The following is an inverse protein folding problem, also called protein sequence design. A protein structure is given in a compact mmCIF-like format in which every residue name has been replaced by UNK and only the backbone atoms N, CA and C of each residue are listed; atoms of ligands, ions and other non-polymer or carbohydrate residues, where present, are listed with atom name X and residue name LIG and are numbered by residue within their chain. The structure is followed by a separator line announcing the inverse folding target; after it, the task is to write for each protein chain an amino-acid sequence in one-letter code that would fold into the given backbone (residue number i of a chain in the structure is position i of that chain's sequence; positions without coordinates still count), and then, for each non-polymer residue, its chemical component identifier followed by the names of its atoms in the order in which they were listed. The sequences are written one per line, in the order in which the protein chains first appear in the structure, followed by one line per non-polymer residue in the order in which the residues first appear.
data_IF_677287498106
#
_entry.id   IF_677287498106
#
_cell.length_a   1.000
_cell.length_b   1.000
_cell.length_c   1.000
_cell.angle_alpha   90.00
_cell.angle_beta   90.00
_cell.angle_gamma   90.00
#
_symmetry.space_group_name_H-M   'P 1'
#
loop_
_entity.id
_entity.type
_entity.pdbx_description
1 polymer ?
#
# COMPACT_ATOMS: atom_id res chain seq x y z
N UNK A 1 10.57 -21.08 -10.03
CA UNK A 1 10.64 -19.41 -9.03
C UNK A 1 11.73 -19.40 -8.94
N UNK A 2 12.87 -18.59 -9.16
CA UNK A 2 14.23 -18.22 -8.77
C UNK A 2 13.39 -16.96 -7.44
N UNK A 3 13.55 -17.41 -6.29
CA UNK A 3 13.40 -16.16 -5.28
C UNK A 3 14.65 -15.76 -5.26
N UNK A 4 15.21 -14.20 -5.26
CA UNK A 4 16.21 -13.78 -4.97
C UNK A 4 16.13 -13.40 -3.26
N UNK A 5 17.01 -14.33 -2.63
CA UNK A 5 16.99 -14.08 -1.06
C UNK A 5 17.04 -12.58 -0.85
N UNK A 6 17.41 -12.09 -1.34
CA UNK A 6 18.11 -10.10 -0.87
C UNK A 6 16.89 -9.10 -1.68
N UNK A 7 15.68 -9.64 -2.39
CA UNK A 7 14.98 -8.47 -2.95
C UNK A 7 13.82 -8.59 -3.06
N UNK A 8 12.94 -7.72 -1.46
CA UNK A 8 11.12 -7.90 -1.80
C UNK A 8 10.86 -6.51 -2.88
N UNK A 9 9.75 -6.90 -2.87
CA UNK A 9 9.14 -6.27 -3.73
C UNK A 9 7.98 -5.80 -2.68
N UNK A 10 7.76 -4.36 -1.67
CA UNK A 10 6.84 -3.75 -0.99
C UNK A 10 5.82 -3.20 -1.74
N UNK A 11 4.73 -4.16 -1.60
CA UNK A 11 3.41 -3.62 -1.88
C UNK A 11 2.90 -3.19 -0.72
N UNK A 12 2.83 -1.63 -1.37
CA UNK A 12 1.99 -0.88 -0.17
C UNK A 12 0.85 -1.02 0.06
N UNK A 13 0.07 -1.94 1.10
CA UNK A 13 -1.55 -1.94 1.12
C UNK A 13 -2.40 -1.02 2.04
N UNK A 14 -2.19 0.11 2.38
CA UNK A 14 -2.02 1.54 2.64
C UNK A 14 -2.01 1.54 4.52
N UNK A 15 -1.18 2.50 4.61
CA UNK A 15 -1.44 3.22 6.05
C UNK A 15 -2.20 4.39 5.28
N UNK A 16 -2.65 5.31 6.52
CA UNK A 16 -3.00 6.78 5.92
C UNK A 16 -1.83 8.04 5.74
N UNK A 17 -1.51 8.28 4.17
CA UNK A 17 -0.65 9.28 4.05
C UNK A 17 0.56 8.65 3.67
N UNK A 18 0.44 7.11 3.14
CA UNK A 18 1.79 6.68 1.86
C UNK A 18 1.02 6.38 0.83
N UNK A 19 1.45 5.94 0.08
CA UNK A 19 1.05 5.84 -2.19
C UNK A 19 1.09 4.35 -2.16
N UNK A 20 -0.23 3.94 -2.00
CA UNK A 20 -1.02 2.56 -1.80
C UNK A 20 -1.01 2.18 -2.91
N UNK A 21 -0.57 0.79 -3.04
CA UNK A 21 -0.42 -0.20 -4.75
C UNK A 21 0.82 -0.05 -5.18
N UNK A 22 1.73 0.98 -5.01
CA UNK A 22 3.27 1.43 -5.50
C UNK A 22 3.90 -0.53 -4.95
N UNK A 23 4.50 -0.37 -6.19
CA UNK A 23 5.31 -1.97 -6.05
C UNK A 23 6.73 -1.56 -6.09
N UNK A 24 7.74 -1.65 -5.04
CA UNK A 24 8.87 -0.58 -4.88
C UNK A 24 9.49 -1.80 -4.39
N UNK A 25 10.90 -2.23 -5.81
CA UNK A 25 11.46 -2.66 -5.13
C UNK A 25 12.66 -2.46 -3.95
N UNK A 26 13.06 -3.17 -2.63
CA UNK A 26 13.62 -3.18 -1.48
C UNK A 26 14.85 -4.40 -2.10
N UNK A 27 16.22 -3.89 -2.15
CA UNK A 27 17.27 -4.77 -1.90
C UNK A 27 17.41 -4.65 -0.61
N UNK A 28 17.60 -5.92 0.29
CA UNK A 28 18.07 -6.15 2.12
C UNK A 28 17.43 -5.06 2.89
N UNK A 29 15.82 -4.41 2.44
CA UNK A 29 14.95 -3.66 3.54
C UNK A 29 15.94 -2.50 4.00
N UNK A 30 16.53 -1.67 3.24
CA UNK A 30 17.51 -0.90 3.13
C UNK A 30 16.51 0.47 3.07
N UNK A 31 15.06 0.52 2.36
CA UNK A 31 14.35 1.42 2.05
C UNK A 31 14.95 1.51 0.28
N UNK A 32 13.26 1.73 -0.34
CA UNK A 32 13.08 1.94 -1.51
C UNK A 32 13.76 2.49 -2.55
N UNK A 33 13.97 3.87 -1.91
CA UNK A 33 15.23 4.99 -2.00
C UNK A 33 16.73 4.82 -2.74
N UNK A 34 16.83 3.46 -1.93
CA UNK A 34 18.55 2.87 -1.95
C UNK A 34 19.00 1.70 -2.84
N UNK A 35 17.60 1.13 -3.50
CA UNK A 35 17.43 0.34 -4.70
C UNK A 35 17.60 1.42 -6.06
N UNK A 36 18.56 0.64 -7.24
CA UNK A 36 18.53 1.51 -8.23
C UNK A 36 18.07 1.11 -9.40
N UNK A 37 16.82 1.45 -10.22
CA UNK A 37 16.20 0.73 -10.90
C UNK A 37 16.41 1.35 -12.36
N UNK A 38 16.96 0.43 -13.24
CA UNK A 38 17.51 0.55 -14.97
C UNK A 38 16.43 -0.28 -15.44
N UNK A 39 16.32 0.73 -16.97
CA UNK A 39 15.98 0.01 -18.49
C UNK A 39 17.00 0.48 -18.78
N UNK A 40 17.29 -1.00 -19.62
CA UNK A 40 18.74 -1.19 -20.43
C UNK A 40 20.07 -0.23 -20.26
N UNK A 41 20.19 -0.71 -18.68
CA UNK A 41 21.30 0.13 -17.98
C UNK A 41 21.32 1.57 -17.94
N UNK A 42 19.67 2.35 -18.34
CA UNK A 42 19.59 3.97 -18.27
C UNK A 42 19.24 4.38 -17.36
N UNK A 43 18.81 4.94 -16.03
CA UNK A 43 18.54 5.55 -15.10
C UNK A 43 16.61 6.04 -15.55
N UNK A 44 15.74 5.65 -14.40
CA UNK A 44 13.91 6.16 -14.35
C UNK A 44 14.13 7.24 -13.42
N UNK A 45 13.26 8.00 -13.93
CA UNK A 45 13.59 9.17 -12.98
C UNK A 45 12.37 8.78 -11.32
N UNK A 46 12.27 8.92 -10.62
CA UNK A 46 11.48 8.47 -9.22
C UNK A 46 10.03 8.43 -9.65
N UNK A 47 9.39 7.81 -9.66
CA UNK A 47 7.84 7.59 -9.76
C UNK A 47 7.38 7.17 -8.52
N UNK A 48 8.14 7.18 -7.36
CA UNK A 48 7.22 7.19 -6.19
C UNK A 48 7.58 8.88 -5.13
N UNK A 49 6.17 8.89 -4.35
CA UNK A 49 6.99 10.42 -3.86
C UNK A 49 7.64 10.28 -2.53
N UNK A 50 8.06 9.11 -2.12
CA UNK A 50 9.17 8.62 -1.34
C UNK A 50 10.69 8.22 -1.57
N UNK A 51 10.73 8.46 -2.90
CA UNK A 51 11.99 7.97 -3.71
C UNK A 51 11.73 6.83 -4.18
N UNK A 52 12.35 6.38 -5.13
CA UNK A 52 12.54 5.21 -5.80
C UNK A 52 11.67 4.92 -7.07
N UNK A 53 11.55 3.88 -8.03
CA UNK A 53 10.79 3.61 -9.17
C UNK A 53 10.07 2.59 -9.08
N UNK A 54 8.76 2.86 -9.19
CA UNK A 54 7.37 2.44 -9.03
C UNK A 54 7.78 0.91 -9.91
N UNK A 55 8.06 0.06 -9.52
CA UNK A 55 7.86 -1.33 -10.78
C UNK A 55 6.57 -1.56 -11.60
N UNK A 56 5.68 -1.38 -10.75
CA UNK A 56 4.69 -1.39 -11.86
C UNK A 56 4.42 -0.10 -13.25
N UNK A 57 5.71 0.49 -12.95
CA UNK A 57 5.71 1.36 -14.33
C UNK A 57 6.45 0.35 -15.90
N UNK A 58 6.95 -0.87 -15.23
CA UNK A 58 7.29 -1.42 -16.29
C UNK A 58 6.50 -2.37 -17.27
N UNK A 59 6.76 -2.63 -18.56
CA UNK A 59 5.43 -3.45 -19.49
C UNK A 59 6.26 -5.07 -19.33
N UNK A 60 5.36 -5.98 -18.46
CA UNK A 60 6.37 -7.13 -18.40
C UNK A 60 6.19 -8.22 -19.51
N UNK A 61 5.28 -7.50 -20.69
CA UNK A 61 5.63 -8.30 -21.88
C UNK A 61 6.97 -8.20 -22.54
N UNK A 62 7.67 -6.97 -22.10
CA UNK A 62 8.97 -6.41 -23.05
C UNK A 62 9.95 -6.52 -22.39
N UNK A 63 10.38 -6.87 -21.01
CA UNK A 63 10.84 -7.07 -20.27
C UNK A 63 12.12 -8.85 -20.82
N UNK A 64 13.12 -8.99 -21.44
CA UNK A 64 13.76 -10.21 -22.32
C UNK A 64 14.68 -10.34 -20.77
N UNK A 65 14.93 -10.26 -19.83
CA UNK A 65 15.59 -10.32 -18.64
C UNK A 65 15.82 -9.01 -17.15
N UNK A 66 15.81 -9.80 -16.00
CA UNK A 66 15.67 -9.00 -15.01
C UNK A 66 17.74 -9.47 -14.32
N UNK A 67 18.19 -8.12 -14.38
CA UNK A 67 19.34 -8.40 -14.12
C UNK A 67 19.44 -8.05 -12.22
N UNK A 68 20.35 -8.79 -11.21
CA UNK A 68 20.00 -8.37 -9.79
C UNK A 68 21.58 -7.92 -10.00
N UNK A 69 22.02 -6.90 -9.31
CA UNK A 69 23.74 -6.98 -9.07
C UNK A 69 23.57 -5.95 -7.53
N UNK A 70 24.57 -6.87 -6.40
CA UNK A 70 24.38 -6.45 -4.87
C UNK A 70 25.69 -6.42 -5.03
N UNK A 71 25.90 -5.42 -3.69
CA UNK A 71 27.10 -4.77 -3.72
C UNK A 71 27.80 -3.90 -4.03
N UNK A 72 29.16 -4.32 -4.10
CA UNK A 72 30.14 -3.14 -4.56
C UNK A 72 30.52 -2.89 -5.94
N UNK A 73 29.80 -4.21 -6.87
CA UNK A 73 29.22 -4.10 -8.14
C UNK A 73 28.28 -3.06 -8.38
N UNK A 74 27.43 -2.16 -7.42
CA UNK A 74 26.63 -1.33 -7.64
C UNK A 74 26.76 -0.19 -7.71
N UNK A 75 28.35 0.14 -7.22
CA UNK A 75 28.79 1.48 -7.16
C UNK A 75 29.48 2.13 -8.29
N UNK A 76 29.73 1.23 -9.16
CA UNK A 76 29.87 1.54 -10.66
C UNK A 76 29.16 2.39 -11.38
N UNK A 77 27.37 2.74 -11.11
CA UNK A 77 26.17 2.81 -11.35
C UNK A 77 25.86 4.34 -10.76
N UNK A 78 26.53 5.02 -9.67
CA UNK A 78 26.44 5.77 -8.86
C UNK A 78 25.97 6.03 -7.63
N UNK A 79 25.51 7.24 -7.47
CA UNK A 79 24.93 7.34 -5.89
C UNK A 79 24.26 7.11 -5.61
N UNK A 80 22.94 6.55 -5.81
CA UNK A 80 21.51 5.86 -5.45
C UNK A 80 21.83 4.11 -5.58
N UNK A 81 22.60 3.49 -5.84
CA UNK A 81 22.89 2.38 -5.74
C UNK A 81 23.43 1.93 -4.28
N UNK A 82 22.90 2.34 -3.30
CA UNK A 82 23.59 1.68 -1.95
C UNK A 82 23.33 0.39 -1.08
N UNK A 83 21.95 -0.06 -1.87
CA UNK A 83 21.54 -1.47 -1.71
C UNK A 83 22.03 -2.56 -2.69
N UNK A 84 21.70 -1.82 -4.14
CA UNK A 84 21.99 -3.07 -5.24
C UNK A 84 21.47 -2.18 -6.68
N UNK A 85 21.32 -2.78 -7.86
CA UNK A 85 20.96 -2.47 -8.99
C UNK A 85 20.02 -3.55 -9.44
N UNK A 86 18.99 -3.17 -9.94
CA UNK A 86 18.13 -4.01 -10.62
C UNK A 86 18.12 -3.68 -12.12
N UNK A 87 18.38 -4.33 -13.20
CA UNK A 87 18.17 -3.52 -14.37
C UNK A 87 17.10 -4.66 -15.56
N UNK A 88 16.20 -4.06 -15.85
CA UNK A 88 15.19 -4.30 -16.67
C UNK A 88 15.39 -4.37 -17.80
N UNK A 89 16.52 -5.56 -18.54
CA UNK A 89 16.78 -5.38 -20.12
C UNK A 89 15.16 -5.63 -21.32
N UNK A 90 15.21 -4.83 -22.23
CA UNK A 90 14.16 -5.16 -22.99
C UNK A 90 14.80 -5.30 -24.10
N UNK A 91 13.72 -6.08 -25.17
CA UNK A 91 13.82 -6.49 -26.26
C UNK A 91 14.25 -5.61 -27.34
N UNK A 92 15.27 -4.95 -28.08
CA UNK A 92 15.71 -4.38 -28.94
C UNK A 92 15.10 -4.37 -29.99
N UNK A 93 15.14 -5.31 -30.90
CA UNK A 93 14.86 -5.96 -31.93
C UNK A 93 14.08 -7.14 -32.12
N UNK A 94 12.62 -6.48 -31.83
CA UNK A 94 11.84 -7.89 -31.90
C UNK A 94 11.24 -7.77 -33.72
N UNK A 95 10.65 -9.01 -33.82
CA UNK A 95 10.25 -9.70 -35.18
C UNK A 95 9.23 -9.97 -35.08
N UNK A 96 8.16 -10.36 -35.57
CA UNK A 96 7.05 -10.79 -35.61
C UNK A 96 5.86 -10.50 -35.00
N UNK A 97 4.87 -11.23 -34.18
CA UNK A 97 4.02 -10.72 -33.42
C UNK A 97 3.90 -11.76 -32.14
N UNK A 98 3.47 -11.01 -31.06
CA UNK A 98 3.57 -12.29 -29.46
C UNK A 98 1.99 -11.28 -28.83
N UNK A 99 1.28 -12.31 -28.55
CA UNK A 99 0.08 -11.57 -27.15
C UNK A 99 0.48 -12.99 -26.12
N UNK A 100 0.31 -12.40 -24.85
CA UNK A 100 0.19 -13.09 -24.14
C UNK A 100 -1.10 -12.44 -23.37
N UNK A 101 -2.02 -13.20 -22.42
CA UNK A 101 -3.02 -13.93 -21.39
C UNK A 101 -3.19 -14.51 -20.37
N UNK A 102 -3.52 -13.80 -19.51
CA UNK A 102 -3.17 -14.51 -18.32
C UNK A 102 -4.93 -14.15 -17.66
N UNK A 103 -5.55 -14.61 -17.11
CA UNK A 103 -6.60 -14.38 -15.75
C UNK A 103 -6.38 -15.53 -14.33
N UNK A 104 -6.29 -14.81 -13.64
CA UNK A 104 -6.34 -15.12 -12.27
C UNK A 104 -7.81 -14.64 -11.45
N UNK A 105 -8.30 -16.04 -10.56
CA UNK A 105 -9.45 -15.42 -9.69
C UNK A 105 -8.81 -16.45 -8.13
N UNK A 106 -9.33 -15.20 -7.39
CA UNK A 106 -8.54 -16.28 -5.64
C UNK A 106 -9.75 -17.04 -5.90
N UNK A 107 -8.98 -18.11 -4.49
CA UNK A 107 -10.16 -18.80 -4.20
C UNK A 107 -11.67 -18.95 -3.66
N UNK A 108 -11.81 -17.61 -3.49
CA UNK A 108 -12.67 -17.11 -2.51
C UNK A 108 -13.95 -16.16 -4.11
N UNK A 109 -13.21 -16.23 -5.27
CA UNK A 109 -14.20 -15.72 -6.04
C UNK A 109 -14.08 -14.48 -6.25
N UNK A 110 -13.81 -13.66 -5.56
CA UNK A 110 -14.02 -12.17 -4.93
C UNK A 110 -12.70 -11.25 -5.90
N UNK A 111 -11.97 -11.86 -6.21
CA UNK A 111 -10.68 -11.11 -6.56
C UNK A 111 -10.27 -11.43 -8.22
N UNK A 112 -10.16 -10.42 -9.17
CA UNK A 112 -9.89 -11.30 -10.69
C UNK A 112 -8.87 -9.97 -10.73
N UNK A 113 -7.69 -11.00 -11.85
CA UNK A 113 -6.46 -10.14 -11.94
C UNK A 113 -6.34 -10.62 -13.56
N UNK A 114 -7.06 -10.10 -14.83
CA UNK A 114 -6.72 -10.04 -16.06
C UNK A 114 -5.75 -9.29 -16.48
N UNK A 115 -4.56 -10.20 -17.28
CA UNK A 115 -3.49 -9.30 -18.07
C UNK A 115 -3.29 -9.78 -19.22
N UNK A 116 -3.10 -8.84 -20.61
CA UNK A 116 -3.07 -8.94 -21.40
C UNK A 116 -1.78 -8.16 -21.32
N UNK A 117 -0.98 -8.66 -22.66
CA UNK A 117 0.53 -8.05 -23.31
C UNK A 117 0.91 -8.48 -24.48
N UNK A 118 1.19 -7.21 -24.99
CA UNK A 118 0.96 -7.73 -26.42
C UNK A 118 2.07 -7.12 -27.03
N UNK A 119 3.24 -7.79 -28.10
CA UNK A 119 3.83 -7.30 -28.74
C UNK A 119 3.72 -7.29 -30.30
N UNK A 120 4.87 -5.99 -31.07
CA UNK A 120 4.39 -6.37 -32.64
C UNK A 120 5.90 -5.72 -33.20
N UNK A 121 6.68 -7.03 -33.90
CA UNK A 121 7.60 -5.99 -34.45
C UNK A 121 8.12 -6.46 -36.38
N UNK A 122 8.41 -5.18 -36.97
CA UNK A 122 8.70 -5.43 -38.41
C UNK A 122 9.82 -4.93 -38.81
N UNK A 123 10.59 -5.43 -39.57
CA UNK A 123 11.67 -5.32 -39.98
C UNK A 123 11.52 -4.71 -41.74
N UNK A 124 12.28 -4.15 -42.23
CA UNK A 124 11.90 -3.13 -43.31
C UNK A 124 13.19 -2.91 -44.05
N UNK A 125 13.75 -2.55 -45.30
CA UNK A 125 14.54 -2.10 -45.86
C UNK A 125 15.82 -3.47 -45.79
N UNK A 126 15.50 -4.57 -46.26
CA UNK A 126 16.29 -5.62 -46.06
C UNK A 126 16.93 -6.11 -44.49
N UNK A 127 16.25 -5.25 -43.86
CA UNK A 127 16.40 -5.19 -42.50
C UNK A 127 16.88 -4.16 -41.29
N UNK A 128 17.25 -3.41 -42.11
CA UNK A 128 17.64 -1.81 -41.98
C UNK A 128 16.93 -0.82 -40.91
N UNK A 129 15.78 -1.22 -41.36
CA UNK A 129 15.00 -0.49 -40.74
C UNK A 129 13.87 -1.25 -39.50
N UNK A 130 14.11 -1.48 -38.19
CA UNK A 130 13.03 -2.06 -37.39
C UNK A 130 12.24 -1.25 -36.74
N UNK A 131 10.93 -1.61 -36.37
CA UNK A 131 10.10 -1.14 -35.58
C UNK A 131 9.59 -1.97 -34.70
N UNK A 132 9.26 -1.63 -33.63
CA UNK A 132 8.70 -2.52 -31.88
C UNK A 132 8.37 -1.64 -31.86
N UNK A 133 6.89 -2.39 -31.54
CA UNK A 133 5.62 -1.76 -30.45
C UNK A 133 5.20 -2.75 -29.47
N UNK A 134 4.99 -2.21 -28.16
CA UNK A 134 4.14 -3.07 -27.41
C UNK A 134 3.40 -2.51 -26.09
N UNK A 135 2.49 -3.11 -25.71
CA UNK A 135 1.55 -2.82 -24.72
C UNK A 135 1.17 -3.36 -23.56
N UNK A 136 0.62 -3.35 -22.28
CA UNK A 136 0.06 -4.25 -21.78
C UNK A 136 -1.07 -3.21 -20.65
N UNK A 137 -1.55 -4.41 -20.48
CA UNK A 137 -2.49 -4.09 -19.05
C UNK A 137 -2.83 -4.95 -18.29
N UNK A 138 -2.89 -4.66 -16.87
CA UNK A 138 -2.86 -5.10 -16.48
C UNK A 138 -3.51 -4.92 -15.23
N UNK A 139 -4.81 -5.51 -14.45
CA UNK A 139 -5.96 -4.89 -13.60
C UNK A 139 -6.02 -6.00 -12.40
N UNK A 140 -5.87 -5.55 -11.39
CA UNK A 140 -6.33 -6.09 -9.71
C UNK A 140 -7.96 -5.48 -9.82
N UNK A 141 -8.91 -6.39 -9.21
CA UNK A 141 -10.09 -6.16 -8.95
C UNK A 141 -9.99 -5.69 -7.66
N UNK A 142 -9.15 -6.29 -6.34
CA UNK A 142 -9.34 -6.44 -5.10
C UNK A 142 -9.59 -5.59 -4.32
N UNK A 143 -10.53 -5.02 -3.70
CA UNK A 143 -11.21 -4.72 -2.45
C UNK A 143 -11.86 -5.68 -2.16
N UNK A 144 -11.62 -6.58 -0.74
CA UNK A 144 -12.28 -7.54 0.11
C UNK A 144 -11.60 -7.34 1.53
N UNK A 145 -12.96 -6.40 2.17
CA UNK A 145 -12.76 -5.96 3.42
C UNK A 145 -12.02 -7.38 4.53
N UNK A 146 -11.12 -7.03 5.64
CA UNK A 146 -10.80 -8.24 6.46
C UNK A 146 -11.98 -9.02 6.61
N UNK A 147 -12.99 -8.71 7.23
CA UNK A 147 -14.31 -9.45 7.36
C UNK A 147 -15.11 -10.71 6.31
N UNK A 148 -14.55 -10.21 5.52
CA UNK A 148 -14.49 -11.19 3.66
C UNK A 148 -14.27 -12.55 4.28
N UNK A 149 -13.51 -12.61 4.94
CA UNK A 149 -11.88 -13.62 5.01
C UNK A 149 -12.52 -14.57 6.32
N UNK A 150 -12.93 -16.02 6.48
CA UNK A 150 -12.90 -16.58 7.68
C UNK A 150 -11.97 -16.42 9.00
N UNK A 151 -10.87 -16.15 8.73
CA UNK A 151 -9.85 -15.88 9.30
C UNK A 151 -10.15 -13.83 10.09
N UNK A 152 -10.47 -13.63 9.23
CA UNK A 152 -10.74 -11.86 9.73
C UNK A 152 -11.91 -11.61 10.66
N UNK A 153 -13.48 -12.45 10.40
CA UNK A 153 -14.50 -12.47 11.23
C UNK A 153 -14.16 -12.18 12.78
N UNK A 154 -13.40 -13.01 13.19
CA UNK A 154 -13.41 -12.67 14.74
C UNK A 154 -12.52 -11.28 15.21
N UNK A 155 -12.47 -10.55 14.16
CA UNK A 155 -11.56 -9.12 14.70
C UNK A 155 -9.86 -9.42 15.03
N UNK A 156 -9.42 -9.78 14.78
CA UNK A 156 -8.07 -10.59 15.10
C UNK A 156 -7.25 -9.69 15.11
N UNK A 157 -6.14 -8.96 16.15
CA UNK A 157 -5.31 -8.36 16.85
C UNK A 157 -4.12 -9.10 17.06
N UNK A 158 -2.88 -8.32 16.78
CA UNK A 158 -2.13 -8.61 17.65
C UNK A 158 -1.87 -7.87 18.53
N UNK A 159 -2.01 -8.76 20.28
CA UNK A 159 -2.23 -8.00 21.26
C UNK A 159 -1.06 -8.54 22.35
N UNK A 160 -0.86 -7.58 22.93
CA UNK A 160 0.62 -7.93 23.37
C UNK A 160 0.29 -8.60 24.94
N UNK A 161 0.81 -9.26 25.36
CA UNK A 161 0.75 -10.43 26.68
C UNK A 161 0.78 -9.66 27.72
N UNK A 162 0.02 -9.39 28.84
CA UNK A 162 -0.09 -8.68 30.08
C UNK A 162 0.87 -9.67 30.50
N UNK A 163 0.86 -10.87 30.68
CA UNK A 163 2.29 -11.80 31.34
C UNK A 163 3.17 -11.66 31.28
N UNK A 164 3.89 -11.34 30.27
CA UNK A 164 5.38 -12.04 29.15
C UNK A 164 6.17 -10.96 30.11
N UNK A 165 6.81 -11.95 30.80
CA UNK A 165 8.36 -11.65 31.03
C UNK A 165 10.13 -12.20 30.33
N UNK A 166 10.85 -11.42 30.11
CA UNK A 166 11.52 -12.21 29.32
C UNK A 166 12.38 -13.46 29.83
N UNK A 167 11.98 -13.61 30.85
CA UNK A 167 12.34 -15.61 31.53
C UNK A 167 11.45 -16.09 31.67
N UNK A 168 10.62 -16.07 30.88
CA UNK A 168 8.97 -17.14 31.62
C UNK A 168 8.76 -17.57 30.44
N UNK A 169 9.80 -17.58 29.15
CA UNK A 169 8.91 -18.60 27.39
C UNK A 169 8.48 -17.74 27.05
N UNK A 170 7.00 -17.23 27.50
CA UNK A 170 6.20 -16.93 26.65
C UNK A 170 6.25 -16.02 25.35
N UNK A 171 5.72 -15.97 24.68
CA UNK A 171 5.63 -14.67 23.38
C UNK A 171 5.17 -13.57 23.88
N UNK A 172 5.83 -12.18 23.13
CA UNK A 172 5.76 -11.02 23.99
C UNK A 172 4.12 -10.37 23.41
N UNK A 173 3.55 -11.17 22.42
CA UNK A 173 2.38 -10.58 21.64
C UNK A 173 1.67 -11.72 21.24
N UNK A 174 0.64 -12.17 21.22
CA UNK A 174 -0.09 -12.94 20.22
C UNK A 174 -1.39 -12.88 19.86
N UNK A 175 -1.98 -13.69 18.74
CA UNK A 175 -3.08 -13.60 18.25
C UNK A 175 -4.44 -13.42 18.13
N UNK A 176 -5.38 -12.01 18.99
CA UNK A 176 -6.04 -12.60 19.85
C UNK A 176 -7.60 -12.08 18.79
N UNK A 177 -8.56 -12.35 19.32
CA UNK A 177 -9.63 -12.52 18.24
C UNK A 177 -10.87 -11.32 19.47
N UNK A 178 -12.02 -11.43 19.20
CA UNK A 178 -12.90 -10.50 19.55
C UNK A 178 -12.73 -9.22 20.09
N UNK A 179 -11.76 -8.23 19.31
CA UNK A 179 -10.74 -7.11 19.69
C UNK A 179 -11.72 -5.96 19.32
N UNK A 180 -12.47 -5.63 20.34
CA UNK A 180 -12.76 -4.40 20.29
C UNK A 180 -11.96 -2.92 20.55
N UNK A 181 -12.15 -1.79 20.14
CA UNK A 181 -11.48 -0.54 20.80
C UNK A 181 -12.24 0.04 21.90
N UNK A 182 -10.85 0.39 22.73
CA UNK A 182 -11.29 0.64 24.54
C UNK A 182 -11.29 1.69 24.55
N UNK A 183 -11.58 2.75 23.82
CA UNK A 183 -11.48 4.00 23.68
C UNK A 183 -12.58 4.93 22.79
N UNK A 184 -12.89 4.13 22.35
CA UNK A 184 -13.73 4.75 20.72
C UNK A 184 -14.69 3.94 20.48
N UNK A 185 -16.04 4.73 20.41
CA UNK A 185 -17.43 3.94 19.85
C UNK A 185 -18.01 4.52 19.06
N UNK A 186 -19.18 4.14 17.96
CA UNK A 186 -19.49 5.08 17.32
C UNK A 186 -20.21 6.40 17.82
N UNK A 187 -21.12 6.88 18.94
CA UNK A 187 -21.75 7.52 19.51
C UNK A 187 -20.44 8.28 20.36
N UNK A 188 -19.75 7.91 20.68
CA UNK A 188 -17.99 7.92 21.40
C UNK A 188 -18.34 7.67 23.07
N UNK A 189 -16.94 7.61 23.47
CA UNK A 189 -16.73 7.12 25.39
C UNK A 189 -15.96 7.93 25.21
N UNK A 190 -16.05 7.79 26.89
CA UNK A 190 -15.07 9.19 28.12
C UNK A 190 -13.75 8.24 28.31
N UNK A 191 -13.04 9.46 27.91
CA UNK A 191 -11.34 8.45 28.29
C UNK A 191 -10.61 9.42 29.15
N UNK A 192 -11.15 8.87 30.60
CA UNK A 192 -10.12 9.48 31.71
C UNK A 192 -9.78 8.54 32.43
N UNK A 193 -9.37 8.75 33.44
CA UNK A 193 -8.72 7.41 34.72
C UNK A 193 -9.74 6.77 35.11
N UNK A 194 -9.59 5.43 35.49
CA UNK A 194 -10.44 4.70 36.19
C UNK A 194 -10.89 5.20 37.63
N UNK A 195 -10.39 6.29 38.29
CA UNK A 195 -10.70 6.94 39.41
C UNK A 195 -11.68 8.08 39.13
N UNK A 196 -11.92 8.37 37.90
CA UNK A 196 -12.92 9.60 37.47
C UNK A 196 -14.07 8.56 37.44
N UNK A 197 -15.03 9.59 38.02
CA UNK A 197 -16.88 9.26 38.55
C UNK A 197 -17.05 9.53 36.43
N UNK A 198 -16.26 10.00 35.48
CA UNK A 198 -16.98 9.92 34.24
C UNK A 198 -16.28 8.65 33.66
N UNK A 199 -15.21 7.36 33.87
CA UNK A 199 -15.05 6.44 33.71
C UNK A 199 -15.95 5.71 32.62
N UNK A 200 -15.58 5.14 32.03
CA UNK A 200 -16.75 4.31 31.18
C UNK A 200 -17.93 4.98 30.72
N UNK A 201 -18.17 5.43 30.55
CA UNK A 201 -19.73 6.45 29.98
C UNK A 201 -19.04 6.32 28.55
N UNK A 202 -20.28 5.60 27.62
CA UNK A 202 -20.44 6.13 26.25
C UNK A 202 -22.10 6.69 25.86
N UNK A 203 -21.88 6.98 24.74
CA UNK A 203 -22.98 7.87 24.26
C UNK A 203 -23.44 7.34 23.16
N UNK A 204 -24.95 6.80 23.42
CA UNK A 204 -25.72 5.85 22.86
C UNK A 204 -26.38 6.83 21.69
N UNK A 205 -27.38 6.08 20.91
CA UNK A 205 -28.51 6.60 19.94
C UNK A 205 -28.97 8.02 20.89
N UNK A 206 -28.85 8.91 20.01
CA UNK A 206 -29.31 10.42 20.20
C UNK A 206 -28.45 11.21 21.86
N UNK A 207 -27.25 10.64 21.78
CA UNK A 207 -26.56 11.25 22.82
C UNK A 207 -26.27 10.43 24.20
N UNK A 208 -27.54 9.80 24.53
CA UNK A 208 -28.14 9.18 25.64
C UNK A 208 -26.72 8.38 26.15
N UNK A 209 -26.63 8.74 27.88
CA UNK A 209 -25.44 8.41 28.37
C UNK A 209 -25.34 6.67 28.55
N UNK A 210 -24.72 5.68 28.99
CA UNK A 210 -24.71 4.27 29.11
C UNK A 210 -23.84 3.97 29.51
N UNK A 211 -23.69 2.78 30.56
CA UNK A 211 -22.42 2.63 30.87
C UNK A 211 -21.53 1.39 29.58
N UNK A 212 -20.38 1.96 29.39
CA UNK A 212 -18.96 0.78 28.71
C UNK A 212 -18.59 0.21 29.42
N UNK A 213 -18.71 -1.17 28.89
CA UNK A 213 -18.11 -1.99 29.15
C UNK A 213 -16.81 -2.36 28.86
N UNK A 214 -15.68 -2.41 29.64
CA UNK A 214 -14.34 -2.68 29.10
C UNK A 214 -14.22 -4.20 29.08
N UNK A 215 -13.88 -4.77 28.20
CA UNK A 215 -13.35 -6.07 28.06
C UNK A 215 -11.85 -6.55 28.79
N UNK A 216 -11.76 -7.32 28.67
CA UNK A 216 -10.36 -7.94 29.74
C UNK A 216 -9.50 -8.93 28.55
N UNK A 217 -7.98 -9.24 28.39
CA UNK A 217 -7.43 -7.70 28.89
C UNK A 217 -7.75 -6.42 28.06
N UNK A 218 -7.41 -5.42 28.35
CA UNK A 218 -7.61 -3.83 27.96
C UNK A 218 -5.84 -3.52 27.38
N UNK A 219 -6.27 -2.42 26.77
CA UNK A 219 -4.63 -1.87 26.63
C UNK A 219 -5.59 0.11 25.94
N UNK A 220 -4.06 0.28 25.30
CA UNK A 220 -4.43 1.85 25.37
C UNK A 220 -5.16 1.81 23.60
N UNK A 221 -5.53 1.22 23.11
CA UNK A 221 -5.95 0.82 21.61
C UNK A 221 -7.59 -0.28 21.61
N UNK A 222 -6.88 -1.55 22.00
CA UNK A 222 -7.87 -2.38 21.83
C UNK A 222 -8.47 -3.33 23.41
N UNK A 223 -9.37 -3.46 23.36
CA UNK A 223 -9.85 -4.85 24.55
C UNK A 223 -10.40 -6.10 23.92
N UNK A 224 -10.03 -6.75 24.88
CA UNK A 224 -10.66 -8.55 24.36
C UNK A 224 -12.03 -8.54 25.23
N UNK A 225 -13.59 -8.66 24.04
CA UNK A 225 -14.57 -8.98 24.30
C UNK A 225 -15.06 -7.31 24.93
N UNK A 226 -16.53 -7.08 26.14
CA UNK A 226 -16.93 -5.87 26.23
C UNK A 226 -17.83 -5.63 25.29
N UNK A 227 -18.45 -4.22 25.30
CA UNK A 227 -18.97 -3.00 24.66
C UNK A 227 -18.01 -2.08 23.87
N UNK A 228 -18.24 -2.21 22.62
CA UNK A 228 -17.51 -0.91 21.37
C UNK A 228 -17.48 -1.21 20.44
N UNK A 229 -16.99 -1.08 19.32
CA UNK A 229 -16.88 -1.33 17.84
C UNK A 229 -15.29 -1.54 17.50
N UNK A 230 -15.21 -2.21 16.60
CA UNK A 230 -14.19 -2.91 15.58
C UNK A 230 -14.01 -1.79 14.40
N UNK A 231 -12.96 -2.08 13.95
CA UNK A 231 -12.86 -1.30 12.32
C UNK A 231 -11.92 -2.64 11.58
N UNK A 232 -11.65 -3.68 12.18
CA UNK A 232 -10.65 -4.54 11.84
C UNK A 232 -11.00 -4.64 10.69
N UNK A 233 -12.19 -5.95 10.67
CA UNK A 233 -13.01 -6.34 9.62
C UNK A 233 -13.33 -5.17 8.56
N UNK A 234 -13.22 -4.19 8.13
CA UNK A 234 -13.65 -3.24 7.46
C UNK A 234 -12.22 -2.51 6.57
N UNK A 235 -10.88 -3.28 7.48
CA UNK A 235 -9.82 -3.13 6.70
C UNK A 235 -9.60 -3.75 5.38
N UNK A 236 -8.67 -2.86 4.37
CA UNK A 236 -8.52 -3.82 3.21
C UNK A 236 -7.79 -4.38 2.50
N UNK A 237 -7.95 -5.40 2.52
CA UNK A 237 -6.72 -7.12 2.35
C UNK A 237 -5.86 -6.34 1.03
N UNK A 238 -6.35 -5.75 0.07
CA UNK A 238 -5.72 -5.54 -1.32
C UNK A 238 -6.45 -4.52 -1.80
N UNK A 239 -5.24 -3.35 -2.07
CA UNK A 239 -5.58 -2.55 -2.86
C UNK A 239 -6.20 -2.65 -4.68
N UNK A 240 -7.31 -2.46 -4.81
CA UNK A 240 -7.83 -2.30 -6.66
C UNK A 240 -6.98 -1.69 -7.46
N UNK A 241 -5.87 -2.13 -8.21
CA UNK A 241 -4.79 -1.63 -9.53
C UNK A 241 -5.41 -1.37 -11.01
N UNK A 242 -5.54 -1.05 -11.59
CA UNK A 242 -5.01 -0.75 -13.03
C UNK A 242 -4.00 0.11 -13.56
N UNK A 243 -3.28 -0.68 -13.96
CA UNK A 243 -2.21 -0.04 -14.89
C UNK A 243 -2.72 -0.25 -16.62
N UNK A 244 -1.83 0.44 -17.21
CA UNK A 244 -1.66 0.53 -18.72
C UNK A 244 -0.31 1.00 -18.78
N UNK A 245 0.38 0.46 -19.91
CA UNK A 245 2.06 0.63 -20.39
C UNK A 245 1.75 0.24 -21.72
N UNK A 246 2.64 1.20 -22.92
CA UNK A 246 2.89 1.55 -23.79
C UNK A 246 4.72 1.30 -23.88
N UNK A 247 4.95 1.02 -25.14
CA UNK A 247 6.51 1.46 -25.59
C UNK A 247 6.64 1.28 -27.11
N UNK A 248 7.33 1.90 -27.82
CA UNK A 248 7.52 1.79 -29.15
C UNK A 248 8.98 2.27 -29.50
N UNK A 249 9.44 1.17 -29.98
CA UNK A 249 11.26 1.86 -30.30
C UNK A 249 11.37 1.71 -32.04
N UNK A 250 12.24 2.46 -32.54
CA UNK A 250 12.66 2.23 -33.65
C UNK A 250 14.52 2.16 -34.24
N UNK A 251 14.81 1.44 -34.45
CA UNK A 251 16.59 1.21 -34.95
C UNK A 251 15.73 1.35 -36.28
N UNK A 252 17.64 1.80 -36.86
CA UNK A 252 17.96 2.57 -37.54
C UNK A 252 19.37 2.36 -38.56
N UNK A 253 19.62 1.53 -38.87
CA UNK A 253 21.42 0.69 -39.61
C UNK A 253 21.28 2.21 -40.31
N UNK A 254 21.82 2.95 -40.35
CA UNK A 254 22.81 4.34 -41.18
C UNK A 254 23.39 3.46 -42.03
N UNK A 255 24.68 2.33 -41.70
CA UNK A 255 25.49 2.31 -41.71
C UNK A 255 26.13 0.57 -41.11
N UNK A 256 26.78 -0.24 -41.83
CA UNK A 256 26.78 -1.69 -41.39
C UNK A 256 27.71 -1.23 -40.18
N UNK A 257 28.20 -0.17 -39.68
CA UNK A 257 28.93 -0.27 -38.75
C UNK A 257 27.89 0.77 -37.62
N UNK A 258 27.14 1.56 -38.51
CA UNK A 258 25.82 2.80 -37.38
C UNK A 258 24.87 1.98 -37.30
N UNK A 259 24.14 1.86 -36.10
CA UNK A 259 22.76 2.20 -36.30
C UNK A 259 22.14 3.32 -35.12
N UNK A 260 20.90 3.91 -35.57
CA UNK A 260 20.06 5.07 -34.92
C UNK A 260 19.16 4.65 -34.54
N UNK A 261 18.57 4.88 -33.13
CA UNK A 261 17.59 4.44 -32.54
C UNK A 261 16.79 5.52 -31.60
N UNK A 262 15.82 5.66 -31.66
CA UNK A 262 14.74 6.17 -30.73
C UNK A 262 13.56 5.48 -30.05
N UNK A 263 13.17 5.86 -28.73
CA UNK A 263 12.16 5.12 -27.93
C UNK A 263 11.28 5.76 -27.02
N UNK A 264 10.18 5.28 -27.37
CA UNK A 264 9.03 6.03 -26.17
C UNK A 264 8.53 5.13 -25.12
N UNK A 265 8.82 5.21 -24.14
CA UNK A 265 7.42 4.16 -23.15
C UNK A 265 6.51 5.55 -22.31
N UNK A 266 5.56 4.76 -22.29
CA UNK A 266 4.49 5.57 -21.26
C UNK A 266 4.04 4.41 -20.43
N UNK A 267 3.32 5.35 -19.16
CA UNK A 267 2.84 4.15 -18.28
C UNK A 267 2.00 5.11 -17.52
N UNK A 268 0.91 4.61 -17.13
CA UNK A 268 -0.46 5.08 -16.42
C UNK A 268 -1.18 4.11 -15.25
N UNK A 269 -0.80 4.33 -13.73
CA UNK A 269 -0.76 3.46 -13.37
C UNK A 269 -2.42 4.11 -11.94
N UNK A 270 -3.21 3.34 -11.86
CA UNK A 270 -4.38 3.80 -10.86
C UNK A 270 -4.36 2.68 -9.38
N UNK A 271 -4.48 3.65 -8.57
CA UNK A 271 -4.71 2.74 -7.59
C UNK A 271 -5.89 3.59 -6.58
N UNK A 272 -6.93 3.16 -6.46
CA UNK A 272 -8.16 3.36 -5.44
C UNK A 272 -7.82 2.08 -4.37
N UNK A 273 -8.03 2.91 -2.90
CA UNK A 273 -7.97 1.86 -1.69
C UNK A 273 -9.07 3.01 -0.29
N UNK A 274 -9.99 1.96 0.02
CA UNK A 274 -11.34 2.71 0.85
C UNK A 274 -10.27 2.58 1.99
N UNK A 275 -9.86 3.02 3.27
CA UNK A 275 -9.77 2.94 4.82
C UNK A 275 -10.84 2.56 5.40
N UNK A 276 -10.75 2.03 6.47
CA UNK A 276 -11.43 2.72 7.74
C UNK A 276 -12.10 4.08 8.08
N UNK A 277 -13.17 4.06 8.45
CA UNK A 277 -13.36 5.80 8.44
C UNK A 277 -12.43 6.08 9.74
N UNK A 278 -12.42 7.84 9.67
CA UNK A 278 -11.27 8.65 10.89
C UNK A 278 -11.77 8.00 12.16
N UNK A 279 -11.29 8.20 13.21
CA UNK A 279 -11.59 8.24 14.26
C UNK A 279 -10.85 9.25 15.30
N UNK A 280 -11.42 9.58 16.50
CA UNK A 280 -10.48 10.21 17.39
C UNK A 280 -10.40 9.22 18.61
N UNK A 281 -8.68 8.79 19.13
CA UNK A 281 -8.75 7.81 20.10
C UNK A 281 -8.47 9.15 21.43
N UNK A 282 -9.42 9.45 21.92
CA UNK A 282 -9.42 10.13 23.12
C UNK A 282 -8.90 11.41 22.93
N UNK A 283 -8.97 11.80 21.71
CA UNK A 283 -7.80 13.57 21.34
C UNK A 283 -9.16 14.76 21.41
N UNK A 284 -10.55 14.09 21.42
CA UNK A 284 -11.19 15.59 21.61
C UNK A 284 -11.32 15.48 22.99
N UNK A 285 -11.20 17.32 22.90
CA UNK A 285 -11.88 17.74 24.63
C UNK A 285 -13.44 18.15 24.66
N UNK A 286 -14.08 17.92 25.96
CA UNK A 286 -15.68 18.15 25.58
C UNK A 286 -15.10 18.87 26.87
N UNK A 287 -15.96 20.42 27.10
CA UNK A 287 -15.94 21.24 28.20
C UNK A 287 -17.20 21.11 28.74
N UNK A 288 -16.84 21.15 29.92
CA UNK A 288 -18.26 21.13 31.05
C UNK A 288 -19.65 21.98 30.71
N UNK A 289 -18.99 23.53 30.16
CA UNK A 289 -20.36 24.60 29.39
C UNK A 289 -20.83 24.03 27.97
N UNK A 290 -20.24 23.05 27.18
CA UNK A 290 -21.11 22.51 25.98
C UNK A 290 -22.57 22.25 26.22
N UNK A 291 -23.41 23.43 25.17
CA UNK A 291 -24.52 23.22 25.34
C UNK A 291 -25.71 21.64 24.92
N UNK A 292 -24.90 20.98 24.15
CA UNK A 292 -24.71 19.49 23.94
C UNK A 292 -24.47 18.81 24.66
N UNK A 293 -24.27 18.90 25.90
CA UNK A 293 -23.92 17.85 27.07
C UNK A 293 -25.13 17.18 27.80
N UNK A 294 -25.35 16.61 28.23
CA UNK A 294 -26.54 15.82 28.79
C UNK A 294 -26.28 16.44 30.24
N UNK A 295 -27.26 16.40 30.05
CA UNK A 295 -27.44 17.21 32.12
C UNK A 295 -26.82 16.62 33.02
N UNK A 296 -27.51 14.77 33.15
CA UNK A 296 -26.22 14.09 34.21
C UNK A 296 -25.37 14.56 34.21
N UNK A 297 -24.39 14.12 32.72
CA UNK A 297 -22.97 14.34 33.12
C UNK A 297 -21.94 15.80 33.56
N UNK A 298 -23.45 16.58 33.31
CA UNK A 298 -22.77 18.28 33.68
C UNK A 298 -23.23 18.20 34.98
N UNK A 299 -23.87 17.62 35.33
CA UNK A 299 -24.22 17.70 37.10
C UNK A 299 -23.43 16.67 37.65
N UNK A 300 -22.50 15.62 37.47
CA UNK A 300 -21.32 15.11 37.63
C UNK A 300 -19.97 15.72 37.81
N UNK A 301 -20.19 16.52 36.38
CA UNK A 301 -19.07 17.31 36.34
C UNK A 301 -19.31 18.45 37.53
N UNK A 302 -20.12 18.76 37.87
CA UNK A 302 -20.23 20.00 38.80
C UNK A 302 -19.65 19.84 40.15
N UNK A 303 -20.40 18.51 40.33
CA UNK A 303 -20.45 17.98 41.54
C UNK A 303 -18.71 17.32 41.74
N UNK A 304 -17.74 16.85 41.03
CA UNK A 304 -16.83 16.50 41.08
C UNK A 304 -15.77 17.74 40.70
N UNK A 305 -15.60 18.78 40.51
CA UNK A 305 -15.41 19.88 39.86
C UNK A 305 -14.24 19.53 38.71
N UNK A 306 -14.87 18.90 37.52
CA UNK A 306 -14.52 18.19 36.53
C UNK A 306 -14.75 19.75 35.41
N UNK A 307 -13.66 19.77 35.01
CA UNK A 307 -13.66 21.44 33.63
C UNK A 307 -13.90 20.79 32.73
N UNK A 308 -13.51 19.42 32.06
CA UNK A 308 -12.87 19.00 31.31
C UNK A 308 -13.20 17.71 31.19
N UNK A 309 -13.33 16.75 29.79
CA UNK A 309 -12.88 15.32 29.83
C UNK A 309 -12.54 14.71 28.36
N UNK A 310 -11.33 14.21 28.38
CA UNK A 310 -11.18 12.88 26.95
C UNK A 310 -12.25 12.42 26.29
N UNK A 311 -12.38 12.36 24.75
CA UNK A 311 -13.56 11.64 24.58
C UNK A 311 -13.33 11.22 22.77
N UNK A 312 -13.29 10.05 22.66
CA UNK A 312 -12.97 9.23 21.27
C UNK A 312 -14.08 8.40 21.24
N UNK A 313 -14.00 8.60 19.83
CA UNK A 313 -15.24 7.89 18.92
C UNK A 313 -14.85 7.77 17.40
N UNK A 314 -15.26 7.07 16.69
CA UNK A 314 -15.43 6.76 15.01
C UNK A 314 -16.56 7.74 14.37
N UNK A 315 -15.61 8.82 13.58
CA UNK A 315 -16.69 9.44 12.82
C UNK A 315 -17.33 9.11 11.21
N UNK A 316 -18.52 8.36 11.89
CA UNK A 316 -18.98 7.55 10.44
C UNK A 316 -19.66 8.95 9.38
N UNK A 317 -19.94 10.53 10.12
CA UNK A 317 -20.03 10.87 9.42
C UNK A 317 -19.55 11.53 7.79
N UNK A 318 -18.00 11.26 8.09
CA UNK A 318 -17.10 11.40 6.99
C UNK A 318 -16.71 10.31 5.97
N UNK A 319 -17.60 9.19 6.75
CA UNK A 319 -17.58 8.10 5.41
C UNK A 319 -15.96 7.21 5.27
N UNK A 320 -15.56 6.41 4.70
CA UNK A 320 -14.33 5.95 5.00
C UNK A 320 -13.19 6.79 4.39
N UNK A 321 -11.62 6.54 5.24
CA UNK A 321 -11.01 7.28 4.33
C UNK A 321 -10.91 6.90 2.93
N UNK A 322 -10.62 8.04 1.94
CA UNK A 322 -10.72 7.14 0.69
C UNK A 322 -8.99 7.87 0.41
N UNK A 323 -7.99 6.66 -0.03
CA UNK A 323 -6.79 7.37 -1.18
C UNK A 323 -6.77 6.80 -2.07
N UNK A 324 -6.28 7.50 -3.32
CA UNK A 324 -6.21 7.55 -4.42
C UNK A 324 -4.88 7.89 -4.85
N UNK A 325 -4.69 7.37 -5.95
CA UNK A 325 -3.32 7.39 -6.61
C UNK A 325 -2.53 6.99 -7.51
N UNK A 326 -2.40 8.54 -8.65
CA UNK A 326 -2.26 8.35 -9.73
C UNK A 326 -1.19 8.44 -10.03
N UNK A 327 -0.49 7.42 -10.84
CA UNK A 327 0.89 7.98 -11.39
C UNK A 327 1.25 7.49 -13.02
N UNK A 328 1.70 9.06 -13.26
CA UNK A 328 1.87 8.89 -15.00
C UNK A 328 3.67 9.04 -15.03
N UNK A 329 4.00 8.38 -15.89
CA UNK A 329 5.32 8.51 -16.67
C UNK A 329 5.61 8.10 -17.88
N UNK A 330 6.53 9.33 -18.41
CA UNK A 330 6.30 9.26 -20.40
C UNK A 330 8.24 9.54 -19.97
N UNK A 331 8.75 8.57 -20.81
CA UNK A 331 10.35 8.60 -21.49
C UNK A 331 10.55 8.43 -22.88
N UNK A 332 11.17 9.57 -23.41
CA UNK A 332 11.77 9.68 -24.35
C UNK A 332 13.52 9.53 -24.71
N UNK A 333 13.96 8.72 -25.45
CA UNK A 333 15.46 8.64 -25.90
C UNK A 333 15.95 8.14 -26.92
N UNK A 334 16.50 9.07 -27.50
CA UNK A 334 17.59 8.55 -28.83
C UNK A 334 18.86 8.28 -28.61
N UNK A 335 19.70 7.38 -29.93
CA UNK A 335 20.80 7.70 -29.78
C UNK A 335 21.32 6.94 -30.85
N UNK A 336 23.22 7.10 -31.07
CA UNK A 336 23.75 6.43 -32.02
C UNK A 336 24.45 5.12 -31.25
N UNK A 337 24.92 3.87 -32.04
CA UNK A 337 25.21 2.80 -31.77
C UNK A 337 26.08 2.20 -32.94
N UNK A 338 27.52 2.44 -32.43
CA UNK A 338 28.54 1.84 -33.31
C UNK A 338 29.52 0.52 -32.58
N UNK A 339 30.09 0.04 -34.17
CA UNK A 339 30.84 -0.88 -33.44
C UNK A 339 32.34 -0.10 -34.53
N UNK A 340 33.34 -0.26 -33.52
CA UNK A 340 34.85 0.42 -33.45
C UNK A 340 35.28 -0.48 -34.63
#
# INVERSE_FOLDING_TARGET
AYEIPQLRINQNVGKSSEPVGQSVADLRALGSARTLLLLDGRRLAATSPFGGIDTNIFPVSLISGVEVVTGGASAAYGSDAVAGVVNFSILKKFEGFKVDASYGVSDYGDHHRPVISGAVGKSFMDGRLNITLAGDFYRNTGQTNVDTRPWGRGNPVLFSNPNYTATNGQTKNYIAYDALYSRMTFGGVTVVPATSPLYGIQFGTNGTPTPFTYGNPVNTIFMLGGSGVSLIGQGNILSPITRYSGFGRVNFDVSDSLTAWAEVLWSHVEVQSDLAPNYDNGTLTIQRDNAYLPASIRATMLANNINSFAFGRVNLEDGPAQNNSEARALRYAAGLEGKL
#
